data_IF_420083907312
#
_entry.id   IF_420083907312
#
_cell.length_a   1.000
_cell.length_b   1.000
_cell.length_c   1.000
_cell.angle_alpha   90.00
_cell.angle_beta   90.00
_cell.angle_gamma   90.00
#
_symmetry.space_group_name_H-M   'P 1'
#
loop_
_entity.id
_entity.type
_entity.pdbx_description
1 polymer ?
#
# COMPACT_ATOMS: atom_id res chain seq x y z
N UNK A 1 -6.03 4.84 5.36
CA UNK A 1 -4.80 4.90 5.58
C UNK A 1 -4.66 6.10 6.33
N UNK A 2 -5.38 7.51 5.99
CA UNK A 2 -5.16 8.55 7.05
C UNK A 2 -5.49 8.44 8.43
N UNK A 3 -6.39 7.69 8.97
CA UNK A 3 -6.62 7.54 10.27
C UNK A 3 -5.24 6.25 11.10
N UNK A 4 -5.36 5.34 9.59
CA UNK A 4 -3.76 4.57 10.49
C UNK A 4 -2.79 5.64 10.60
N UNK A 5 -2.28 6.54 10.02
CA UNK A 5 -1.55 7.30 9.93
C UNK A 5 -1.35 8.15 11.27
N UNK A 6 -2.84 8.93 11.27
CA UNK A 6 -2.84 9.94 12.46
C UNK A 6 -3.01 9.33 13.99
N UNK A 7 -3.17 8.04 14.41
CA UNK A 7 -3.36 7.12 15.52
C UNK A 7 -1.70 6.70 15.40
N UNK A 8 -0.84 6.73 14.66
CA UNK A 8 0.40 6.26 14.69
C UNK A 8 1.50 6.85 14.70
N UNK A 9 1.71 7.77 14.30
CA UNK A 9 2.41 9.05 13.89
C UNK A 9 3.48 9.77 14.79
N UNK A 10 2.51 9.56 16.10
CA UNK A 10 3.70 10.49 17.46
C UNK A 10 4.55 8.88 17.56
N UNK A 11 4.49 7.72 17.66
CA UNK A 11 4.50 6.24 17.99
C UNK A 11 5.97 6.04 17.02
N UNK A 12 6.54 6.13 16.26
CA UNK A 12 7.20 6.17 15.10
C UNK A 12 8.23 7.55 14.32
N UNK A 13 9.21 6.83 13.91
CA UNK A 13 10.02 8.27 13.31
C UNK A 13 9.89 8.10 11.62
N UNK A 14 9.50 7.14 11.47
CA UNK A 14 9.01 6.74 9.83
C UNK A 14 8.44 5.69 9.59
N UNK A 15 7.70 5.01 8.69
CA UNK A 15 6.96 4.65 7.65
C UNK A 15 7.79 3.68 6.67
N UNK A 16 7.60 2.37 6.52
CA UNK A 16 7.32 1.23 5.70
C UNK A 16 6.07 0.55 5.15
N UNK A 17 5.89 1.58 3.86
CA UNK A 17 4.31 1.32 3.03
C UNK A 17 4.85 0.05 2.19
N UNK A 18 4.07 -1.24 2.06
CA UNK A 18 4.37 -2.36 1.32
C UNK A 18 2.59 -3.01 0.85
N UNK A 19 2.61 -2.82 -0.27
CA UNK A 19 1.22 -3.13 -0.84
C UNK A 19 2.11 -5.05 -1.48
N UNK A 20 1.38 -5.88 -0.65
CA UNK A 20 1.62 -7.03 -0.76
C UNK A 20 1.57 -8.11 -2.29
N UNK A 21 2.56 -8.66 -1.79
CA UNK A 21 2.12 -9.33 -3.83
C UNK A 21 1.43 -10.72 -3.49
N UNK A 22 0.00 -10.64 -4.40
CA UNK A 22 -0.72 -10.83 -4.25
C UNK A 22 -0.59 -12.70 -4.99
N UNK A 23 0.12 -12.32 -5.70
CA UNK A 23 0.56 -13.58 -6.18
C UNK A 23 1.50 -14.38 -5.35
N UNK A 24 2.03 -14.13 -4.89
CA UNK A 24 2.96 -15.05 -3.80
C UNK A 24 2.40 -15.26 -2.31
N UNK A 25 0.75 -14.84 -2.51
CA UNK A 25 0.22 -15.26 -1.39
C UNK A 25 -0.47 -16.59 -1.33
N UNK A 26 -0.80 -17.46 -0.48
CA UNK A 26 -1.06 -18.26 -0.49
C UNK A 26 -3.03 -18.70 -0.39
N UNK A 27 -3.35 -19.13 -0.74
CA UNK A 27 -4.77 -20.15 -1.51
C UNK A 27 -5.55 -19.14 -0.28
N UNK A 28 -5.41 -19.90 1.10
CA UNK A 28 -5.90 -19.15 2.26
C UNK A 28 -6.44 -17.61 2.40
N UNK A 29 -5.30 -17.40 2.10
CA UNK A 29 -4.91 -15.68 2.00
C UNK A 29 -5.81 -15.31 0.99
N UNK A 30 -5.65 -15.59 0.05
CA UNK A 30 -6.47 -14.99 -1.63
C UNK A 30 -8.23 -15.20 -0.89
N UNK A 31 -8.05 -16.26 -0.65
CA UNK A 31 -9.80 -16.74 -0.03
C UNK A 31 -10.25 -16.03 0.80
N UNK A 32 -9.48 -15.81 2.44
CA UNK A 32 -9.94 -14.62 3.17
C UNK A 32 -10.13 -13.43 2.53
N UNK A 33 -9.49 -13.05 1.44
CA UNK A 33 -9.69 -11.45 0.66
C UNK A 33 -10.25 -11.21 0.17
N UNK A 34 -10.28 -12.66 -0.70
CA UNK A 34 -12.00 -12.05 -1.52
C UNK A 34 -13.33 -12.31 -0.94
N UNK A 35 -13.34 -13.17 0.35
CA UNK A 35 -14.50 -13.23 0.90
C UNK A 35 -14.94 -11.83 1.49
N UNK A 36 -14.07 -11.46 2.81
CA UNK A 36 -14.26 -10.58 3.50
C UNK A 36 -13.80 -9.26 3.19
N UNK A 37 -13.19 -8.94 2.16
CA UNK A 37 -12.81 -7.76 1.57
C UNK A 37 -12.68 -7.45 -0.01
N UNK A 38 -13.55 -7.82 -0.26
CA UNK A 38 -14.01 -7.46 -2.34
C UNK A 38 -13.27 -6.88 -2.80
N UNK A 39 -13.55 -5.45 -2.13
CA UNK A 39 -12.81 -3.94 -2.67
C UNK A 39 -11.21 -4.52 -2.68
N UNK A 40 -10.82 -4.45 -1.75
CA UNK A 40 -9.12 -4.58 -1.68
C UNK A 40 -8.64 -5.67 -2.78
N UNK A 41 -9.56 -7.15 -2.52
CA UNK A 41 -9.50 -8.15 -3.79
C UNK A 41 -8.90 -8.08 -5.45
N UNK A 42 -10.44 -6.84 -5.45
CA UNK A 42 -10.30 -6.24 -6.87
C UNK A 42 -9.40 -4.72 -6.80
N UNK A 43 -8.84 -4.25 -6.53
CA UNK A 43 -7.96 -3.43 -6.34
C UNK A 43 -6.19 -4.24 -6.72
N UNK A 44 -6.44 -5.33 -5.86
CA UNK A 44 -5.45 -6.31 -5.82
C UNK A 44 -5.04 -7.13 -7.14
N UNK A 45 -6.39 -7.65 -7.80
CA UNK A 45 -6.21 -8.32 -8.57
C UNK A 45 -6.84 -7.45 -10.44
N UNK A 46 -6.88 -5.84 -10.30
CA UNK A 46 -7.29 -5.15 -11.52
C UNK A 46 -5.71 -4.41 -11.43
N UNK A 47 -4.92 -4.15 -12.86
CA UNK A 47 -4.38 -3.80 -13.03
C UNK A 47 -4.18 -1.95 -13.21
N UNK A 48 -5.17 -1.24 -13.74
CA UNK A 48 -5.89 0.30 -13.34
C UNK A 48 -6.06 0.54 -11.85
N UNK A 49 -6.31 -0.34 -11.47
CA UNK A 49 -7.01 0.07 -10.42
C UNK A 49 -5.91 0.01 -9.61
N UNK A 50 -4.96 -1.24 -9.00
CA UNK A 50 -4.20 -0.65 -8.44
C UNK A 50 -2.84 0.53 -8.51
N UNK A 51 -2.73 0.42 -9.81
CA UNK A 51 -2.02 1.47 -10.49
C UNK A 51 -2.51 2.87 -9.51
N UNK A 52 -3.93 2.52 -9.98
CA UNK A 52 -4.87 4.22 -9.42
C UNK A 52 -4.49 4.32 -7.94
N UNK A 53 -4.67 2.91 -6.80
CA UNK A 53 -4.62 3.05 -5.58
C UNK A 53 -3.08 2.93 -5.08
N UNK A 54 -1.95 3.08 -5.74
CA UNK A 54 -0.65 3.16 -5.66
C UNK A 54 -0.74 4.72 -5.35
N UNK A 55 -1.00 5.45 -6.76
CA UNK A 55 -0.98 6.80 -6.75
C UNK A 55 -1.62 7.45 -5.73
N UNK A 56 -3.17 7.44 -5.34
CA UNK A 56 -3.81 7.97 -4.37
C UNK A 56 -3.04 7.75 -2.90
N UNK A 57 -2.50 6.29 -2.61
CA UNK A 57 -1.62 6.47 -2.03
C UNK A 57 -0.63 7.24 -1.31
N UNK A 58 0.69 7.14 -2.61
CA UNK A 58 1.65 8.61 -2.53
C UNK A 58 1.21 9.93 -2.33
N UNK A 59 0.09 9.77 -2.62
CA UNK A 59 0.01 11.29 -3.09
C UNK A 59 -0.71 11.56 -1.30
N UNK A 60 -1.55 10.71 -0.89
CA UNK A 60 -1.70 10.66 0.72
C UNK A 60 -0.82 11.03 1.78
N UNK A 61 0.19 10.23 1.45
CA UNK A 61 1.35 10.44 2.10
C UNK A 61 2.52 11.62 2.02
N UNK A 62 2.40 12.18 0.55
CA UNK A 62 3.17 13.38 0.49
C UNK A 62 2.14 14.28 0.98
N UNK A 63 0.91 14.66 0.85
CA UNK A 63 0.12 15.50 1.29
C UNK A 63 0.04 16.06 2.80
N UNK A 64 0.23 14.79 3.74
CA UNK A 64 -0.04 14.67 4.98
C UNK A 64 1.45 15.09 5.24
N UNK A 65 2.20 15.07 5.01
CA UNK A 65 3.77 15.27 5.25
C UNK A 65 4.90 13.61 6.22
N UNK A 66 4.06 12.59 5.66
CA UNK A 66 4.45 11.68 6.07
C UNK A 66 5.69 10.81 6.00
N UNK A 67 6.79 11.06 6.87
CA UNK A 67 8.15 10.44 6.56
C UNK A 67 8.20 8.66 5.92
N UNK A 68 8.54 8.54 4.94
CA UNK A 68 8.26 6.73 4.03
C UNK A 68 9.83 7.05 3.88
N UNK A 69 10.33 5.74 4.93
CA UNK A 69 11.72 5.32 4.41
C UNK A 69 11.18 4.47 3.27
N UNK A 70 10.45 3.52 3.42
CA UNK A 70 10.23 2.14 1.52
C UNK A 70 8.82 3.05 1.42
N UNK A 71 8.04 2.93 0.45
CA UNK A 71 7.32 2.57 -0.48
C UNK A 71 7.08 1.64 -1.55
N UNK A 72 7.17 0.12 -1.72
CA UNK A 72 7.25 -1.21 -1.87
C UNK A 72 5.73 -1.69 -2.88
N UNK A 73 6.05 -1.79 -3.57
CA UNK A 73 4.64 -2.80 -4.13
C UNK A 73 5.48 -3.63 -5.11
N UNK A 74 4.82 -4.76 -5.51
CA UNK A 74 5.52 -6.43 -6.21
C UNK A 74 4.44 -6.35 -7.82
N UNK A 75 3.47 -5.79 -8.06
CA UNK A 75 2.64 -5.58 -9.08
C UNK A 75 2.33 -3.94 -9.77
N UNK A 76 2.26 -3.97 -10.72
CA UNK A 76 2.59 -4.84 -12.22
C UNK A 76 4.51 -5.44 -12.21
N UNK A 77 5.18 -4.35 -11.47
CA UNK A 77 5.94 -4.98 -11.10
C UNK A 77 7.02 -4.59 -9.61
N UNK A 78 7.85 -4.71 -9.52
CA UNK A 78 8.84 -4.90 -8.46
C UNK A 78 9.18 -3.07 -8.50
N UNK A 79 8.70 -2.34 -7.23
CA UNK A 79 9.72 -1.14 -6.95
C UNK A 79 9.28 -0.51 -5.90
N UNK A 80 10.56 0.28 -5.56
CA UNK A 80 11.14 0.59 -4.08
C UNK A 80 11.19 1.98 -4.38
N UNK A 81 10.74 2.87 -3.15
CA UNK A 81 10.81 4.10 -3.70
C UNK A 81 10.86 4.79 -2.42
N UNK A 82 12.00 5.56 -2.05
CA UNK A 82 12.07 6.63 -0.99
C UNK A 82 11.31 7.68 -1.15
N UNK A 83 10.13 8.22 -0.89
CA UNK A 83 8.85 9.60 -1.04
C UNK A 83 9.98 10.44 -0.29
N UNK A 84 10.70 10.45 0.25
CA UNK A 84 11.42 11.35 1.34
C UNK A 84 12.95 12.32 0.62
N UNK A 85 12.87 11.69 -0.75
CA UNK A 85 14.19 12.36 -1.59
C UNK A 85 13.78 13.72 -2.66
N UNK A 86 12.67 14.38 -2.33
CA UNK A 86 12.75 15.70 -3.34
C UNK A 86 13.61 16.50 -2.67
#
# INVERSE_FOLDING_TARGET
>A
MENLIENSRNFVDYYIVELLNLNAAGYEFKKLLRENYLESYEIMTNKERYEKFIKDAKEILIKKGVKVLQFVTHFPEFERVNLNQN
#
